data_IF_110230840412
#
_entry.id   IF_110230840412
#
_cell.length_a   1.000
_cell.length_b   1.000
_cell.length_c   1.000
_cell.angle_alpha   90.00
_cell.angle_beta   90.00
_cell.angle_gamma   90.00
#
_symmetry.space_group_name_H-M   'P 1'
#
loop_
_entity.id
_entity.type
_entity.pdbx_description
1 polymer ?
#
# COMPACT_ATOMS: atom_id res chain seq x y z
N UNK A 1 -2.74 5.77 -36.96
CA UNK A 1 -2.57 6.30 -35.55
C UNK A 1 -4.08 6.32 -34.68
N UNK A 2 -5.38 6.37 -36.03
CA UNK A 2 -6.50 6.29 -34.99
C UNK A 2 -6.84 4.98 -34.41
N UNK A 3 -6.25 3.65 -35.04
CA UNK A 3 -6.18 2.42 -34.41
C UNK A 3 -5.83 2.44 -33.40
N UNK A 4 -4.48 2.71 -32.92
CA UNK A 4 -3.98 2.25 -31.42
C UNK A 4 -4.90 3.07 -30.64
N UNK A 5 -4.93 4.33 -31.25
CA UNK A 5 -5.90 5.30 -30.21
C UNK A 5 -6.94 4.20 -29.49
N UNK A 6 -7.68 3.98 -30.42
CA UNK A 6 -9.28 3.12 -30.05
C UNK A 6 -8.61 1.64 -29.84
N UNK A 7 -7.83 0.94 -30.08
CA UNK A 7 -7.64 0.04 -29.06
C UNK A 7 -6.93 0.19 -27.76
N UNK A 8 -6.40 1.11 -27.25
CA UNK A 8 -5.83 1.87 -26.31
C UNK A 8 -7.22 2.67 -24.72
N UNK A 9 -8.22 3.15 -25.63
CA UNK A 9 -9.12 3.19 -25.26
C UNK A 9 -9.89 1.96 -24.79
N UNK A 10 -10.16 1.25 -25.45
CA UNK A 10 -10.72 -0.13 -25.23
C UNK A 10 -10.36 -0.93 -24.18
N UNK A 11 -8.95 -0.88 -24.46
CA UNK A 11 -8.32 -1.86 -23.38
C UNK A 11 -8.60 -1.03 -21.74
N UNK A 12 -8.37 0.50 -21.88
CA UNK A 12 -8.86 0.76 -20.77
C UNK A 12 -10.12 0.86 -20.16
N UNK A 13 -11.12 0.63 -21.11
CA UNK A 13 -12.55 0.28 -20.65
C UNK A 13 -12.28 -1.27 -19.94
N UNK A 14 -12.08 -2.00 -21.16
CA UNK A 14 -11.86 -2.90 -20.63
C UNK A 14 -11.46 -3.25 -19.07
N UNK A 15 -10.30 -2.92 -18.50
CA UNK A 15 -9.72 -3.23 -17.54
C UNK A 15 -10.22 -1.89 -16.58
N UNK A 16 -11.03 -1.25 -16.39
CA UNK A 16 -12.23 -0.63 -15.76
C UNK A 16 -13.41 -1.56 -15.59
N UNK A 17 -13.86 -2.04 -16.22
CA UNK A 17 -14.91 -3.22 -16.34
C UNK A 17 -14.54 -4.29 -15.43
N UNK A 18 -13.77 -5.10 -15.33
CA UNK A 18 -12.66 -5.94 -14.12
C UNK A 18 -12.60 -5.29 -13.01
N UNK A 19 -12.32 -3.58 -12.83
CA UNK A 19 -12.11 -3.52 -11.55
C UNK A 19 -13.30 -3.28 -11.27
N UNK A 20 -14.10 -2.43 -11.90
CA UNK A 20 -15.51 -2.49 -11.29
C UNK A 20 -16.56 -3.68 -10.87
N UNK A 21 -16.15 -4.74 -10.91
CA UNK A 21 -16.92 -6.16 -10.99
C UNK A 21 -17.06 -6.88 -9.38
N UNK A 22 -18.48 -7.74 -9.53
CA UNK A 22 -18.76 -7.99 -8.43
C UNK A 22 -17.64 -9.66 -8.01
N UNK A 23 -17.17 -9.70 -9.43
CA UNK A 23 -16.33 -10.95 -9.04
C UNK A 23 -14.68 -11.29 -8.89
N UNK A 24 -14.64 -9.63 -8.38
CA UNK A 24 -12.91 -8.90 -8.80
C UNK A 24 -11.76 -10.15 -8.82
N UNK A 25 -11.64 -11.17 -7.30
CA UNK A 25 -11.04 -12.38 -7.82
C UNK A 25 -10.57 -13.10 -8.56
N UNK A 26 -12.23 -13.00 -9.05
CA UNK A 26 -11.76 -14.20 -10.43
C UNK A 26 -11.56 -13.33 -11.82
N UNK A 27 -11.56 -11.52 -11.57
CA UNK A 27 -11.27 -10.78 -13.00
C UNK A 27 -9.73 -10.29 -12.66
N UNK A 28 -9.30 -10.53 -11.30
CA UNK A 28 -7.75 -10.44 -11.51
C UNK A 28 -6.79 -11.41 -12.18
N UNK A 29 -7.15 -12.71 -12.27
CA UNK A 29 -6.84 -14.14 -12.82
C UNK A 29 -6.38 -13.31 -14.17
N UNK A 30 -8.45 -12.55 -14.73
CA UNK A 30 -8.34 -12.27 -16.35
C UNK A 30 -7.10 -11.37 -16.56
N UNK A 31 -6.98 -10.23 -15.80
CA UNK A 31 -6.10 -9.09 -15.29
C UNK A 31 -4.68 -9.56 -15.33
N UNK A 32 -4.27 -10.78 -15.32
CA UNK A 32 -2.68 -11.48 -15.20
C UNK A 32 -2.91 -12.09 -16.12
N UNK A 33 -3.76 -12.57 -16.88
CA UNK A 33 -3.28 -13.20 -18.63
C UNK A 33 -3.31 -12.17 -19.42
N UNK A 34 -3.61 -10.87 -19.26
CA UNK A 34 -3.60 -10.09 -20.25
C UNK A 34 -1.97 -9.48 -20.38
N UNK A 35 -1.69 -8.97 -21.64
CA UNK A 35 0.05 -8.34 -21.52
C UNK A 35 -0.09 -7.06 -20.83
N UNK A 36 1.17 -7.92 -19.39
CA UNK A 36 1.30 -6.51 -18.59
C UNK A 36 1.67 -5.22 -18.90
N UNK A 37 2.65 -5.36 -20.14
CA UNK A 37 2.70 -3.50 -20.43
C UNK A 37 1.13 -2.81 -21.42
N UNK A 38 0.29 -3.51 -21.76
CA UNK A 38 -0.81 -3.28 -22.03
C UNK A 38 -1.76 -2.71 -20.88
N UNK A 39 -1.90 -3.24 -19.47
CA UNK A 39 -2.41 -3.15 -18.45
C UNK A 39 -2.14 -2.15 -17.47
N UNK A 40 -0.74 -2.00 -16.82
CA UNK A 40 0.06 -1.22 -16.58
C UNK A 40 -0.38 0.10 -16.56
N UNK A 41 -0.14 0.85 -18.09
CA UNK A 41 -0.65 1.96 -18.02
C UNK A 41 -1.85 2.64 -17.60
N UNK A 42 -3.24 1.86 -18.18
CA UNK A 42 -4.29 1.72 -17.75
C UNK A 42 -4.49 2.11 -15.95
N UNK A 43 -3.89 0.71 -15.04
CA UNK A 43 -3.94 0.71 -13.53
C UNK A 43 -3.28 2.33 -13.21
N UNK A 44 -2.45 2.69 -14.02
CA UNK A 44 -1.46 3.73 -13.98
C UNK A 44 -2.56 4.97 -13.22
N UNK A 45 -3.72 5.26 -14.41
CA UNK A 45 -4.55 5.67 -14.32
C UNK A 45 -5.64 6.23 -13.37
N UNK A 46 -5.67 4.35 -13.12
CA UNK A 46 -6.69 4.06 -11.80
C UNK A 46 -6.45 4.48 -10.24
N UNK A 47 -4.98 4.51 -10.26
CA UNK A 47 -4.61 4.61 -8.93
C UNK A 47 -4.73 6.33 -8.61
N UNK A 48 -5.17 6.90 -9.43
CA UNK A 48 -5.50 8.48 -9.19
C UNK A 48 -7.23 8.61 -9.37
N UNK A 49 -7.61 7.65 -9.25
CA UNK A 49 -9.33 7.29 -9.32
C UNK A 49 -10.05 8.23 -8.03
N UNK A 50 -11.21 8.74 -8.07
CA UNK A 50 -12.04 9.79 -6.76
C UNK A 50 -13.05 8.59 -6.61
N UNK A 51 -12.85 7.42 -7.29
CA UNK A 51 -13.97 6.34 -6.94
C UNK A 51 -12.99 5.64 -5.94
N UNK A 52 -13.41 5.21 -4.59
CA UNK A 52 -11.88 4.63 -3.57
C UNK A 52 -11.91 2.75 -4.10
N UNK A 53 -12.97 2.72 -4.35
CA UNK A 53 -13.14 1.10 -4.96
C UNK A 53 -11.99 1.00 -5.88
N UNK A 54 -12.49 1.35 -6.76
CA UNK A 54 -11.57 1.55 -8.16
C UNK A 54 -10.16 1.89 -7.66
N UNK A 55 -10.10 2.63 -7.11
CA UNK A 55 -8.13 3.30 -6.90
C UNK A 55 -7.73 1.58 -5.98
N UNK A 56 -8.70 1.33 -4.88
CA UNK A 56 -7.83 0.17 -4.43
C UNK A 56 -7.86 -1.25 -4.77
N UNK A 57 -8.45 -1.66 -5.97
CA UNK A 57 -8.83 -2.20 -6.85
C UNK A 57 -7.89 -2.76 -7.85
N UNK A 58 -7.79 -1.35 -8.50
CA UNK A 58 -6.22 -1.25 -8.76
C UNK A 58 -4.93 -1.52 -7.93
N UNK A 59 -4.75 -0.81 -7.06
CA UNK A 59 -3.54 -1.01 -6.40
C UNK A 59 -3.47 -2.84 -6.09
N UNK A 60 -4.57 -3.14 -5.75
CA UNK A 60 -4.30 -4.94 -5.79
C UNK A 60 -4.21 -5.60 -7.00
N UNK A 61 -4.47 -4.76 -7.72
CA UNK A 61 -4.35 -5.41 -9.46
C UNK A 61 -2.91 -5.34 -9.65
N UNK A 62 -2.38 -3.81 -9.59
CA UNK A 62 -0.96 -3.25 -9.61
C UNK A 62 0.08 -4.25 -9.30
N UNK A 63 -0.36 -5.25 -8.07
CA UNK A 63 0.39 -5.96 -6.94
C UNK A 63 0.38 -6.98 -8.01
N UNK A 64 -0.59 -7.75 -8.33
CA UNK A 64 -0.57 -9.32 -8.73
C UNK A 64 -0.23 -8.91 -10.44
N UNK A 65 -0.53 -8.04 -11.40
CA UNK A 65 0.43 -8.06 -12.40
C UNK A 65 1.62 -7.63 -12.79
N UNK A 66 2.42 -7.00 -11.21
CA UNK A 66 3.87 -6.77 -11.76
C UNK A 66 4.46 -8.25 -11.13
N UNK A 67 4.00 -8.71 -10.27
CA UNK A 67 4.21 -9.76 -9.38
C UNK A 67 4.53 -10.83 -10.55
N UNK A 68 3.08 -10.72 -11.65
CA UNK A 68 3.45 -12.02 -12.33
C UNK A 68 4.43 -11.80 -13.69
N UNK A 69 4.25 -10.14 -13.79
CA UNK A 69 5.68 -9.78 -14.84
C UNK A 69 7.28 -10.30 -14.48
N UNK A 70 7.34 -9.54 -12.84
CA UNK A 70 8.38 -10.20 -12.53
C UNK A 70 8.83 -11.54 -12.55
N UNK A 71 7.94 -12.54 -12.44
CA UNK A 71 8.12 -14.21 -12.75
C UNK A 71 8.84 -14.11 -14.27
N UNK A 72 8.09 -13.46 -15.27
CA UNK A 72 8.98 -13.73 -16.70
C UNK A 72 10.00 -12.58 -16.69
N UNK A 73 9.95 -11.29 -16.50
CA UNK A 73 10.77 -10.26 -16.56
C UNK A 73 10.99 -9.41 -15.94
N UNK A 74 11.48 -9.47 -14.75
CA UNK A 74 12.32 -8.75 -13.56
C UNK A 74 12.21 -7.27 -14.01
N UNK A 75 13.45 -7.31 -15.08
CA UNK A 75 13.49 -6.10 -15.60
C UNK A 75 12.64 -4.88 -15.95
N UNK A 76 11.73 -5.36 -16.70
CA UNK A 76 10.40 -4.56 -16.80
C UNK A 76 9.12 -4.53 -15.43
N UNK A 77 9.66 -5.15 -14.34
CA UNK A 77 8.59 -4.79 -13.30
C UNK A 77 9.77 -3.73 -12.19
N UNK A 78 10.90 -3.85 -12.22
CA UNK A 78 11.73 -3.07 -11.68
C UNK A 78 11.69 -1.35 -12.46
N UNK A 79 11.10 -1.45 -14.39
CA UNK A 79 10.60 -0.37 -14.83
C UNK A 79 9.65 0.76 -13.98
N UNK A 80 8.13 -0.43 -13.69
CA UNK A 80 7.15 0.03 -13.20
C UNK A 80 7.35 0.57 -11.90
N UNK A 81 8.53 0.08 -10.57
CA UNK A 81 8.90 0.15 -9.39
C UNK A 81 9.34 1.44 -9.45
N UNK A 82 10.65 2.11 -10.76
CA UNK A 82 11.01 3.17 -10.81
C UNK A 82 10.31 4.16 -11.16
N UNK A 83 9.60 3.83 -11.79
CA UNK A 83 8.13 4.67 -12.27
C UNK A 83 7.28 4.98 -11.44
N UNK A 84 6.45 4.49 -10.18
CA UNK A 84 5.79 4.63 -9.37
C UNK A 84 6.66 5.75 -8.19
N UNK A 85 8.20 4.91 -7.94
CA UNK A 85 9.53 6.04 -7.29
C UNK A 85 8.91 7.43 -8.27
N UNK A 86 9.44 7.58 -9.04
CA UNK A 86 9.05 8.77 -10.08
C UNK A 86 8.12 9.25 -9.55
N UNK A 87 6.92 9.22 -9.59
CA UNK A 87 5.82 9.70 -9.40
C UNK A 87 5.35 10.64 -8.12
N UNK A 88 5.84 9.75 -6.91
CA UNK A 88 6.27 10.35 -5.90
C UNK A 88 7.33 11.87 -5.34
N UNK A 89 8.06 12.20 -6.59
CA UNK A 89 9.36 13.07 -6.64
C UNK A 89 8.79 13.94 -7.65
N UNK A 90 7.50 14.14 -7.96
CA UNK A 90 6.74 15.19 -8.73
C UNK A 90 6.40 16.47 -7.56
N UNK A 91 6.58 17.58 -7.86
CA UNK A 91 6.18 18.84 -7.07
C UNK A 91 4.88 19.02 -7.26
N UNK A 92 4.14 18.82 -8.42
CA UNK A 92 2.74 18.55 -8.78
C UNK A 92 1.77 17.77 -7.78
N UNK A 93 2.04 17.37 -6.70
CA UNK A 93 1.18 16.89 -5.56
C UNK A 93 0.08 15.37 -5.63
N UNK A 94 -0.15 16.25 -7.04
CA UNK A 94 -1.31 14.85 -7.39
C UNK A 94 -1.17 13.79 -8.09
N UNK A 95 0.50 13.18 -9.03
CA UNK A 95 0.74 12.69 -9.68
C UNK A 95 0.83 11.46 -8.60
N UNK A 96 1.27 11.58 -7.56
CA UNK A 96 1.99 10.14 -6.26
C UNK A 96 0.58 9.30 -6.02
N UNK A 97 -0.72 9.79 -5.90
CA UNK A 97 -1.75 9.23 -5.19
C UNK A 97 -2.04 7.52 -5.70
N UNK A 98 -1.63 6.97 -4.84
CA UNK A 98 -1.65 5.66 -4.63
C UNK A 98 -0.33 4.97 -5.05
N UNK A 99 0.51 5.67 -5.16
CA UNK A 99 2.14 4.81 -5.91
C UNK A 99 2.46 3.91 -4.52
N UNK A 100 2.42 4.78 -3.43
CA UNK A 100 3.27 4.03 -2.34
C UNK A 100 2.15 3.06 -1.74
N UNK A 101 0.71 2.94 -1.84
CA UNK A 101 0.07 1.96 -1.69
C UNK A 101 0.58 0.79 -2.63
N UNK A 102 0.47 1.19 -4.09
CA UNK A 102 0.89 0.38 -4.94
C UNK A 102 2.43 -0.93 -4.97
N UNK A 103 3.29 0.16 -4.56
CA UNK A 103 4.81 -0.37 -4.21
C UNK A 103 4.49 -1.17 -2.89
N UNK A 104 3.92 -0.78 -2.14
CA UNK A 104 3.31 -1.96 -0.31
C UNK A 104 2.90 -3.51 -1.10
N UNK A 105 1.89 -3.01 -2.43
CA UNK A 105 1.35 -4.36 -2.60
C UNK A 105 2.39 -5.29 -3.16
N UNK A 106 2.65 -4.72 -4.18
CA UNK A 106 3.89 -5.41 -5.44
C UNK A 106 4.92 -5.88 -4.36
N UNK A 107 5.60 -5.33 -3.43
CA UNK A 107 6.46 -5.64 -2.52
C UNK A 107 6.00 -6.80 -1.58
N UNK A 108 4.57 -6.76 -1.39
CA UNK A 108 4.30 -7.80 -0.57
C UNK A 108 3.78 -9.35 -1.31
N UNK A 109 3.52 -9.05 -2.45
CA UNK A 109 3.50 -9.75 -3.49
C UNK A 109 4.31 -10.59 -4.43
N UNK A 110 5.72 -10.22 -4.27
CA UNK A 110 7.01 -10.73 -4.84
C UNK A 110 8.19 -10.51 -4.18
N UNK A 111 9.37 -11.83 -3.81
CA UNK A 111 9.62 -12.03 -3.03
C UNK A 111 11.33 -11.00 -3.67
N UNK A 112 11.12 -11.45 -5.01
CA UNK A 112 12.28 -10.61 -5.34
C UNK A 112 12.52 -9.26 -5.35
N UNK A 113 11.16 -8.13 -5.72
CA UNK A 113 10.95 -7.10 -5.85
C UNK A 113 10.93 -6.48 -4.13
N UNK A 114 10.18 -7.44 -3.14
CA UNK A 114 10.85 -7.21 -1.79
C UNK A 114 12.18 -7.18 -1.31
N UNK A 115 13.03 -7.83 -1.85
CA UNK A 115 14.50 -7.65 -1.70
C UNK A 115 14.92 -6.68 -1.96
N UNK A 116 14.14 -5.46 -3.16
CA UNK A 116 14.89 -4.70 -3.51
C UNK A 116 14.45 -3.19 -3.38
N UNK A 117 12.86 -3.43 -2.71
CA UNK A 117 12.38 -2.19 -2.79
C UNK A 117 11.58 -2.05 -1.84
N UNK A 118 11.81 -2.99 -0.16
CA UNK A 118 11.48 -2.76 0.95
C UNK A 118 12.15 -1.22 1.39
N UNK A 119 13.62 -1.53 1.39
CA UNK A 119 14.04 -0.47 2.44
C UNK A 119 13.82 0.85 1.79
N UNK A 120 13.10 1.50 0.43
CA UNK A 120 12.93 2.27 -0.29
C UNK A 120 11.80 2.64 -0.10
N UNK A 121 10.74 1.71 0.28
CA UNK A 121 9.21 2.28 0.76
C UNK A 121 9.50 2.48 2.46
N UNK A 122 10.52 1.84 3.15
CA UNK A 122 10.70 2.58 4.53
C UNK A 122 11.04 3.78 4.83
N UNK A 123 12.11 4.15 3.55
CA UNK A 123 12.51 5.56 3.71
C UNK A 123 11.53 6.88 3.12
N UNK A 124 10.33 6.30 2.71
CA UNK A 124 9.38 7.24 2.85
C UNK A 124 8.58 7.89 3.88
N UNK A 125 8.59 7.25 4.67
CA UNK A 125 8.36 7.93 6.69
C UNK A 125 9.36 7.84 7.65
N UNK A 126 10.89 7.93 6.83
CA UNK A 126 11.97 8.35 7.86
C UNK A 126 12.20 9.58 7.48
N UNK A 127 12.49 10.68 8.93
CA UNK A 127 12.67 11.64 8.10
C UNK A 127 14.37 12.14 7.82
N UNK A 128 15.25 11.63 7.34
CA UNK A 128 16.28 11.34 7.04
C UNK A 128 16.43 10.51 6.00
N UNK A 129 16.04 10.25 5.52
CA UNK A 129 15.80 9.26 4.26
C UNK A 129 14.70 10.23 2.94
N UNK A 130 14.07 9.21 2.34
CA UNK A 130 13.17 10.32 1.05
C UNK A 130 11.83 10.46 1.64
N UNK A 131 11.75 10.92 2.83
CA UNK A 131 10.16 11.32 3.54
C UNK A 131 9.17 12.24 2.64
N UNK A 132 8.15 11.46 2.47
CA UNK A 132 7.16 11.89 2.05
C UNK A 132 6.33 13.34 2.96
N UNK A 133 6.91 14.65 2.38
CA UNK A 133 5.85 15.75 3.84
C UNK A 133 4.03 15.90 3.72
N UNK A 134 3.76 15.13 2.39
CA UNK A 134 2.28 15.34 1.90
C UNK A 134 1.60 13.83 2.88
N UNK A 135 0.85 14.74 3.56
CA UNK A 135 -0.12 13.72 4.73
C UNK A 135 -0.83 12.60 4.04
N UNK A 136 -1.51 12.70 2.91
CA UNK A 136 -2.28 11.77 2.40
C UNK A 136 -1.28 10.57 1.49
N UNK A 137 -0.27 11.11 0.80
CA UNK A 137 1.13 10.07 0.90
C UNK A 137 1.63 9.47 1.64
N UNK A 138 1.58 9.91 2.97
CA UNK A 138 2.24 9.66 4.25
C UNK A 138 1.25 8.34 4.84
N UNK A 139 -0.40 8.89 4.87
CA UNK A 139 -1.48 7.49 4.57
C UNK A 139 -1.00 6.38 3.35
N UNK A 140 -0.58 6.90 2.44
CA UNK A 140 -0.07 5.40 1.55
C UNK A 140 1.13 4.92 2.00
N UNK A 141 1.89 5.48 2.31
CA UNK A 141 3.34 4.86 2.52
C UNK A 141 3.78 3.66 3.87
N UNK A 142 2.85 4.52 4.65
CA UNK A 142 2.39 3.41 6.18
C UNK A 142 1.50 2.62 6.15
N UNK A 143 0.41 2.73 5.14
CA UNK A 143 0.00 1.16 4.62
C UNK A 143 0.85 0.33 3.99
N UNK A 144 1.72 0.84 2.73
CA UNK A 144 2.03 0.00 2.14
C UNK A 144 3.17 -0.59 2.92
N UNK A 145 3.91 -0.21 3.90
CA UNK A 145 4.56 -0.82 5.04
C UNK A 145 3.57 -1.91 5.79
N UNK A 146 2.18 -1.64 6.31
CA UNK A 146 1.90 -2.67 7.06
C UNK A 146 1.07 -3.26 6.06
N UNK A 147 0.80 -3.21 4.75
CA UNK A 147 0.70 -4.25 3.91
C UNK A 147 1.60 -5.36 3.77
N UNK A 148 2.82 -4.54 3.46
CA UNK A 148 4.14 -5.63 3.67
C UNK A 148 4.45 -6.51 4.83
N UNK A 149 4.15 -5.98 5.95
CA UNK A 149 4.27 -6.71 7.43
C UNK A 149 3.14 -7.63 7.45
N UNK A 150 2.05 -7.63 6.74
CA UNK A 150 1.13 -8.87 6.86
C UNK A 150 2.09 -9.61 5.73
N UNK A 151 2.41 -9.56 4.35
CA UNK A 151 2.84 -11.16 3.91
C UNK A 151 4.52 -10.89 3.89
N UNK A 152 5.12 -10.16 4.81
CA UNK A 152 6.88 -10.28 5.14
C UNK A 152 7.03 -9.53 6.07
N UNK A 153 6.61 -9.81 7.43
CA UNK A 153 7.10 -8.96 8.63
C UNK A 153 8.40 -8.55 8.78
N UNK A 154 9.30 -9.49 8.95
CA UNK A 154 10.46 -9.60 9.19
C UNK A 154 11.20 -8.73 8.20
N UNK A 155 10.74 -8.18 7.27
CA UNK A 155 11.81 -7.25 6.15
C UNK A 155 11.48 -5.73 6.55
N UNK A 156 10.06 -5.57 7.07
CA UNK A 156 9.82 -4.06 7.60
C UNK A 156 9.81 -3.72 9.47
N UNK A 157 10.93 -4.75 9.90
CA UNK A 157 10.74 -4.53 11.26
C UNK A 157 11.79 -3.28 11.37
N UNK A 158 12.96 -2.84 10.38
CA UNK A 158 13.20 -1.37 10.91
C UNK A 158 12.70 -0.51 10.65
N UNK A 159 11.52 -0.43 10.25
CA UNK A 159 10.30 0.59 10.39
C UNK A 159 9.88 0.89 11.16
N UNK A 160 9.82 0.71 12.54
CA UNK A 160 9.00 0.80 13.54
C UNK A 160 9.69 1.61 14.14
N UNK A 161 10.78 2.22 14.48
CA UNK A 161 10.92 3.27 15.37
C UNK A 161 11.02 4.52 13.80
N UNK A 162 10.74 4.64 12.89
CA UNK A 162 9.94 5.93 11.70
C UNK A 162 8.23 5.64 11.97
N UNK A 163 7.79 4.62 12.29
CA UNK A 163 6.52 4.71 12.73
C UNK A 163 5.64 5.43 13.86
N UNK A 164 7.22 5.18 14.76
CA UNK A 164 5.88 6.06 16.25
C UNK A 164 5.54 6.99 16.02
N UNK A 165 6.41 8.35 15.36
CA UNK A 165 6.02 9.73 15.37
C UNK A 165 4.19 9.58 14.30
N UNK A 166 4.11 8.71 13.62
CA UNK A 166 2.63 8.70 12.96
C UNK A 166 1.85 8.29 14.01
N UNK A 167 1.74 7.86 15.03
CA UNK A 167 0.72 7.62 16.19
C UNK A 167 0.39 8.74 16.50
N UNK A 168 1.10 9.96 16.78
CA UNK A 168 0.78 11.44 17.24
C UNK A 168 0.26 12.55 16.34
N UNK A 169 -0.03 11.78 14.98
CA UNK A 169 -0.33 12.67 13.54
C UNK A 169 -1.59 13.12 13.98
N UNK A 170 -1.59 14.91 13.55
CA UNK A 170 -2.90 15.41 12.95
C UNK A 170 -3.70 14.82 12.41
N UNK A 171 -3.16 14.10 11.66
CA UNK A 171 -4.31 13.51 10.59
C UNK A 171 -4.71 11.81 11.04
N UNK A 172 -6.07 11.70 11.43
CA UNK A 172 -6.44 10.64 12.14
C UNK A 172 -6.53 9.55 11.46
N UNK A 173 -6.54 9.65 10.17
CA UNK A 173 -6.34 8.70 8.95
C UNK A 173 -4.82 7.78 8.79
N UNK A 174 -3.90 8.98 9.23
CA UNK A 174 -2.43 8.43 9.76
C UNK A 174 -2.35 7.41 10.84
N UNK A 175 -3.09 8.27 12.07
CA UNK A 175 -2.90 7.26 13.05
C UNK A 175 -3.56 6.28 12.85
N UNK A 176 -4.71 5.93 12.83
CA UNK A 176 -5.23 4.93 12.45
C UNK A 176 -4.47 3.68 11.65
N UNK A 177 -3.96 3.98 10.60
CA UNK A 177 -3.28 3.38 9.13
C UNK A 177 -1.86 2.94 10.42
N UNK A 178 -1.21 3.71 11.21
CA UNK A 178 0.05 3.85 11.95
C UNK A 178 -0.27 2.35 13.21
N UNK A 179 -1.18 2.77 13.77
CA UNK A 179 -1.42 1.59 14.58
C UNK A 179 -2.14 0.66 14.42
N UNK A 180 -2.97 0.46 12.85
CA UNK A 180 -2.89 -1.05 12.15
C UNK A 180 -1.38 -1.87 12.31
N UNK A 181 -0.45 -0.88 11.33
CA UNK A 181 1.26 -1.24 11.20
C UNK A 181 2.04 -1.58 12.40
N UNK A 182 1.87 -0.62 13.30
CA UNK A 182 2.45 -1.23 14.28
C UNK A 182 1.94 -2.69 14.99
N UNK A 183 0.81 -2.48 15.14
CA UNK A 183 0.06 -3.81 15.97
C UNK A 183 0.28 -5.25 15.56
N UNK A 184 0.29 -4.81 13.40
CA UNK A 184 0.94 -6.10 12.71
C UNK A 184 2.33 -6.32 12.62
N UNK A 185 3.40 -5.27 13.38
CA UNK A 185 4.78 -5.51 13.72
C UNK A 185 5.33 -6.09 14.93
N UNK A 186 4.01 -6.20 15.67
CA UNK A 186 3.91 -6.80 17.48
C UNK A 186 5.24 -5.30 18.09
N UNK A 187 5.23 -4.22 17.63
CA UNK A 187 5.88 -3.40 17.81
C UNK A 187 5.90 -3.02 19.33
N UNK A 188 6.49 -3.49 20.09
CA UNK A 188 6.24 -3.14 21.69
C UNK A 188 6.45 -1.80 22.23
N UNK A 189 8.08 -1.16 21.56
CA UNK A 189 7.98 0.32 21.53
C UNK A 189 7.35 1.00 21.58
N UNK A 190 5.69 0.96 20.45
CA UNK A 190 4.55 1.98 20.29
C UNK A 190 3.41 1.48 21.75
N UNK A 191 3.64 0.81 22.17
CA UNK A 191 2.69 0.96 23.26
C UNK A 191 2.16 2.24 24.36
N UNK A 192 3.16 2.84 24.57
CA UNK A 192 2.84 4.04 25.30
C UNK A 192 1.80 4.93 24.48
N UNK A 193 2.40 5.15 23.30
CA UNK A 193 1.28 6.01 22.03
C UNK A 193 -0.12 5.19 21.65
N UNK A 194 0.05 3.68 21.74
CA UNK A 194 -1.12 3.30 21.49
C UNK A 194 -2.13 3.28 22.97
N UNK A 195 -1.51 3.29 24.04
CA UNK A 195 -2.27 3.76 25.20
C UNK A 195 -3.27 4.73 25.02
N UNK A 196 -2.42 5.67 24.23
CA UNK A 196 -3.32 7.27 24.33
C UNK A 196 -4.49 7.31 23.37
N UNK A 197 -3.68 6.50 21.93
CA UNK A 197 -4.83 6.40 21.34
C UNK A 197 -6.17 5.63 21.86
N UNK A 198 -6.49 4.95 22.95
CA UNK A 198 -7.30 4.14 23.37
C UNK A 198 -8.81 4.66 23.41
N UNK A 199 -9.15 5.97 23.55
CA UNK A 199 -9.51 6.87 23.37
C UNK A 199 -10.10 8.10 22.59
N UNK A 200 -9.38 7.36 21.17
CA UNK A 200 -9.71 8.33 19.81
C UNK A 200 -10.91 7.69 19.16
N UNK A 201 -11.89 8.69 19.11
CA UNK A 201 -12.81 7.89 18.79
C UNK A 201 -13.25 8.80 17.27
N UNK A 202 -12.29 8.70 16.31
CA UNK A 202 -12.17 9.17 14.93
C UNK A 202 -12.06 7.95 14.53
N UNK A 203 -13.19 8.17 13.28
CA UNK A 203 -13.69 7.05 12.07
C UNK A 203 -12.62 7.25 11.25
N UNK A 204 -11.83 6.50 10.68
CA UNK A 204 -11.03 6.42 9.37
C UNK A 204 -11.09 5.53 7.96
N UNK A 205 -11.31 5.70 6.95
CA UNK A 205 -11.18 4.48 6.18
C UNK A 205 -10.00 3.55 6.38
N UNK A 206 -9.85 2.39 5.74
CA UNK A 206 -8.85 1.36 5.86
C UNK A 206 -9.19 0.32 5.43
N UNK A 207 -8.30 0.32 4.17
CA UNK A 207 -8.53 -0.80 3.26
C UNK A 207 -7.63 -2.31 4.04
N UNK A 208 -8.65 -3.34 4.15
CA UNK A 208 -8.27 -4.74 4.61
C UNK A 208 -8.54 -5.63 3.87
N UNK A 209 -7.98 -6.89 3.98
CA UNK A 209 -8.80 -8.10 3.69
C UNK A 209 -9.45 -7.80 2.37
N UNK A 210 -8.62 -7.23 1.51
CA UNK A 210 -9.32 -7.02 -0.27
C UNK A 210 -10.90 -5.66 0.17
N UNK A 211 -11.29 -5.33 1.43
CA UNK A 211 -12.46 -4.21 1.66
C UNK A 211 -12.06 -3.04 2.19
N UNK A 212 -12.81 -2.07 1.63
CA UNK A 212 -12.50 -0.87 2.43
C UNK A 212 -13.58 -1.10 3.44
N UNK A 213 -13.18 -0.54 5.01
CA UNK A 213 -14.00 -0.50 5.81
C UNK A 213 -13.83 1.29 6.70
N UNK A 214 -14.78 1.12 7.01
CA UNK A 214 -14.21 1.87 8.75
C UNK A 214 -14.49 1.97 9.55
N UNK A 215 -13.23 1.83 10.45
CA UNK A 215 -12.32 1.63 11.32
C UNK A 215 -12.40 3.12 12.66
N UNK A 216 -11.91 2.63 14.08
CA UNK A 216 -12.38 3.44 14.76
C UNK A 216 -10.45 3.47 15.35
N UNK A 217 -10.04 4.64 15.49
CA UNK A 217 -8.45 4.95 15.69
C UNK A 217 -8.15 3.42 16.94
N UNK A 218 -9.06 4.44 17.83
CA UNK A 218 -9.24 3.66 19.79
C UNK A 218 -9.10 1.98 19.37
N UNK A 219 -10.21 1.30 18.31
CA UNK A 219 -10.34 -0.27 18.11
C UNK A 219 -8.80 -0.67 17.39
N UNK A 220 -8.55 0.09 16.63
CA UNK A 220 -7.21 -0.38 16.09
C UNK A 220 -6.03 -0.07 17.08
N UNK A 221 -5.68 0.64 17.82
CA UNK A 221 -4.88 0.50 18.81
C UNK A 221 -4.96 -0.51 19.91
N UNK A 222 -6.25 -0.68 20.49
CA UNK A 222 -6.36 -1.97 21.09
C UNK A 222 -6.32 -3.14 20.60
N UNK A 223 -6.43 -3.61 19.27
CA UNK A 223 -5.82 -4.25 18.60
C UNK A 223 -4.14 -4.73 18.30
N UNK A 224 -3.87 -3.76 18.14
CA UNK A 224 -2.61 -3.63 18.14
C UNK A 224 -2.04 -3.97 19.39
N UNK A 225 -2.73 -3.26 20.60
CA UNK A 225 -2.02 -3.47 21.95
C UNK A 225 -2.66 -5.21 22.22
N UNK A 226 -3.35 -5.33 22.34
CA UNK A 226 -3.72 -7.30 22.40
C UNK A 226 -2.80 -8.20 21.00
N UNK A 227 -2.50 -8.09 20.21
CA UNK A 227 -1.18 -8.36 19.34
C UNK A 227 0.03 -8.39 20.17
N UNK A 228 0.43 -7.34 20.65
CA UNK A 228 1.81 -7.04 20.90
C UNK A 228 2.15 -7.70 22.40
N UNK A 229 0.86 -8.13 23.42
CA UNK A 229 0.90 -8.95 24.44
C UNK A 229 0.85 -10.59 24.08
N UNK A 230 0.44 -10.96 22.45
CA UNK A 230 0.67 -12.61 22.59
C UNK A 230 2.13 -12.66 21.77
N UNK A 231 3.14 -11.90 21.51
CA UNK A 231 3.95 -12.17 21.07
C UNK A 231 5.27 -12.35 22.37
N UNK A 232 5.37 -13.57 22.96
CA UNK A 232 6.12 -13.78 24.02
C UNK A 232 7.67 -13.81 23.53
N UNK A 233 8.41 -13.15 23.75
CA UNK A 233 9.83 -13.33 23.51
C UNK A 233 10.50 -14.54 23.36
N UNK A 234 11.47 -14.65 22.63
CA UNK A 234 12.06 -16.20 22.75
C UNK A 234 12.14 -17.03 23.84
N UNK A 235 11.76 -18.07 24.07
CA UNK A 235 12.41 -18.33 25.49
C UNK A 235 13.52 -18.57 25.85
N UNK A 236 13.61 -17.87 26.50
CA UNK A 236 15.27 -17.66 27.45
C UNK A 236 15.74 -19.42 27.44
#
# INVERSE_FOLDING_TARGET
>A
MDEAKRSGRDLKRKVLALLQSDKFDQDLVELCQLPARQVINPLFSFLLSTDEETKWRAITAMGAVVANLAEKDMESARVVMRRLMWSLNDESGGIGWGAPEAMGEIIASHEGLAKEYTNVLISYVWEDGNFLEYEPLQRGAVWGIGRVAQARPHLVQDAIPHLLPYLESGDATVRGVAAWTVGLLGAKAARPQLEVLLGDEAEVPLYMDDRLMVRCVGDLAKEALAGIRRTKGPPT
#
